data_IF_515108410117
#
_entry.id   IF_515108410117
#
_cell.length_a   1.000
_cell.length_b   1.000
_cell.length_c   1.000
_cell.angle_alpha   90.00
_cell.angle_beta   90.00
_cell.angle_gamma   90.00
#
_symmetry.space_group_name_H-M   'P 1'
#
loop_
_entity.id
_entity.type
_entity.pdbx_description
1 polymer ?
#
# COMPACT_ATOMS: atom_id res chain seq x y z
N UNK A 1 -33.73 -12.56 30.81
CA UNK A 1 -33.11 -11.24 30.72
C UNK A 1 -32.53 -11.15 29.28
N UNK A 2 -32.42 -10.24 28.23
CA UNK A 2 -31.70 -10.38 27.11
C UNK A 2 -30.61 -9.35 27.74
N UNK A 3 -29.07 -9.91 27.81
CA UNK A 3 -28.55 -9.47 28.03
C UNK A 3 -27.20 -9.50 27.03
N UNK A 4 -26.36 -8.22 26.06
CA UNK A 4 -25.84 -8.35 25.42
C UNK A 4 -24.69 -7.18 25.47
N UNK A 5 -23.35 -7.71 25.17
CA UNK A 5 -22.69 -6.99 25.54
C UNK A 5 -21.33 -6.85 24.55
N UNK A 6 -20.62 -5.65 23.95
CA UNK A 6 -19.26 -5.59 23.23
C UNK A 6 -18.36 -5.66 24.30
N UNK A 7 -17.42 -5.89 23.53
CA UNK A 7 -15.95 -5.78 24.29
C UNK A 7 -16.18 -3.87 24.79
N UNK A 8 -16.05 -3.51 26.02
CA UNK A 8 -16.32 -1.85 26.81
C UNK A 8 -15.00 -2.03 25.84
N UNK A 9 -15.37 -0.26 25.22
CA UNK A 9 -14.18 0.01 24.77
C UNK A 9 -14.04 1.78 25.34
N UNK A 10 -12.96 1.80 26.06
CA UNK A 10 -12.68 3.12 27.11
C UNK A 10 -11.93 4.00 25.60
N UNK A 11 -11.24 3.85 24.58
CA UNK A 11 -10.98 4.70 23.77
C UNK A 11 -11.83 4.47 22.54
N UNK A 12 -11.33 5.37 21.51
CA UNK A 12 -11.67 5.51 19.79
C UNK A 12 -10.61 4.53 19.81
N UNK A 13 -10.80 3.40 18.92
CA UNK A 13 -9.83 3.05 18.26
C UNK A 13 -9.59 3.35 16.63
N UNK A 14 -8.31 3.78 16.42
CA UNK A 14 -7.67 4.07 15.04
C UNK A 14 -7.85 2.83 14.03
N UNK A 15 -8.98 3.07 13.01
CA UNK A 15 -9.09 2.26 12.03
C UNK A 15 -8.30 2.73 10.32
N UNK A 16 -7.93 1.86 9.90
CA UNK A 16 -7.63 2.51 8.55
C UNK A 16 -9.05 2.34 7.22
N UNK A 17 -9.29 2.94 6.62
CA UNK A 17 -9.93 2.93 5.50
C UNK A 17 -9.52 1.91 4.68
N UNK A 18 -10.66 0.38 4.73
CA UNK A 18 -10.03 -0.54 3.83
C UNK A 18 -9.94 -1.76 4.93
N UNK A 19 -9.12 -1.38 5.82
CA UNK A 19 -8.86 -2.55 6.96
C UNK A 19 -10.66 -3.35 7.48
N UNK A 20 -10.11 -4.52 7.64
CA UNK A 20 -11.13 -5.35 8.03
C UNK A 20 -11.11 -5.62 9.95
N UNK A 21 -12.15 -4.86 10.39
CA UNK A 21 -12.61 -4.87 11.84
C UNK A 21 -13.68 -6.22 11.99
N UNK A 22 -13.43 -6.81 13.30
CA UNK A 22 -14.44 -7.88 14.04
C UNK A 22 -15.45 -7.16 14.46
N UNK A 23 -16.44 -7.52 14.52
CA UNK A 23 -17.58 -6.75 15.25
C UNK A 23 -18.11 -8.38 16.14
N UNK A 24 -18.06 -8.30 17.80
CA UNK A 24 -18.63 -9.29 18.28
C UNK A 24 -19.24 -8.79 19.52
N UNK A 25 -19.91 -9.76 19.86
CA UNK A 25 -21.08 -9.47 21.38
C UNK A 25 -20.95 -10.97 21.90
N UNK A 26 -21.05 -10.48 23.12
CA UNK A 26 -21.03 -12.16 24.41
C UNK A 26 -22.52 -11.79 24.54
N UNK A 27 -22.88 -12.94 25.29
CA UNK A 27 -24.18 -12.95 26.15
C UNK A 27 -25.39 -12.65 24.83
N UNK A 28 -24.71 -12.56 23.57
CA UNK A 28 -26.20 -12.67 22.72
C UNK A 28 -27.12 -13.71 22.89
N UNK A 29 -28.77 -13.34 23.60
CA UNK A 29 -29.88 -14.48 23.41
C UNK A 29 -30.96 -14.15 22.46
N UNK A 30 -30.40 -14.21 21.45
CA UNK A 30 -31.57 -13.92 20.07
C UNK A 30 -31.23 -13.76 19.18
N UNK A 31 -31.46 -12.92 17.82
CA UNK A 31 -31.31 -12.77 16.83
C UNK A 31 -30.26 -11.80 16.25
N UNK A 32 -28.91 -11.36 15.51
CA UNK A 32 -28.38 -10.51 15.81
C UNK A 32 -28.66 -9.59 14.47
N UNK A 33 -28.59 -8.39 14.23
CA UNK A 33 -28.33 -7.48 13.41
C UNK A 33 -27.22 -6.40 13.79
N UNK A 34 -26.07 -6.38 13.33
CA UNK A 34 -25.11 -5.18 13.35
C UNK A 34 -25.95 -3.52 13.13
N UNK A 35 -25.61 -2.89 13.06
CA UNK A 35 -25.66 -1.72 12.97
C UNK A 35 -24.59 -0.38 12.84
N UNK A 36 -24.49 0.46 12.33
CA UNK A 36 -23.56 1.54 12.16
C UNK A 36 -23.97 2.95 12.01
N UNK A 37 -23.49 4.06 12.35
CA UNK A 37 -23.72 5.02 12.31
C UNK A 37 -22.16 6.63 12.17
N UNK A 38 -22.47 7.14 12.12
CA UNK A 38 -21.13 8.67 11.58
C UNK A 38 -21.11 9.43 12.82
N UNK A 39 -22.30 9.41 13.74
CA UNK A 39 -22.26 9.73 15.31
C UNK A 39 -23.11 9.29 16.03
N UNK A 40 -23.23 9.90 17.46
CA UNK A 40 -23.94 9.17 18.18
C UNK A 40 -25.43 9.96 17.91
N UNK A 41 -25.79 10.94 17.61
CA UNK A 41 -26.84 11.16 17.06
C UNK A 41 -27.62 11.15 16.33
N UNK A 42 -27.47 10.34 15.34
CA UNK A 42 -27.48 9.79 13.66
C UNK A 42 -28.34 8.73 14.01
N UNK A 43 -29.38 8.73 12.59
CA UNK A 43 -29.92 7.22 12.71
C UNK A 43 -29.21 6.50 12.47
N UNK A 44 -29.66 5.18 13.16
CA UNK A 44 -28.67 3.79 13.23
C UNK A 44 -29.13 3.35 11.74
N UNK A 45 -28.13 2.58 10.78
CA UNK A 45 -28.51 2.08 9.75
C UNK A 45 -28.07 0.30 9.74
N UNK A 46 -28.93 -0.44 9.27
CA UNK A 46 -28.33 -2.11 9.17
C UNK A 46 -27.40 -1.85 8.52
N UNK A 47 -26.18 -3.02 9.00
CA UNK A 47 -25.17 -3.29 7.77
C UNK A 47 -25.53 -4.53 7.16
N UNK A 48 -25.41 -4.55 5.73
CA UNK A 48 -26.16 -5.33 5.43
C UNK A 48 -25.81 -6.91 5.37
N UNK A 49 -26.61 -7.67 6.09
CA UNK A 49 -26.10 -9.34 5.93
C UNK A 49 -25.56 -9.60 6.67
N UNK A 50 -25.08 -8.92 8.16
CA UNK A 50 -24.62 -8.40 9.31
C UNK A 50 -25.35 -9.06 10.43
N UNK A 51 -25.55 -10.21 10.40
CA UNK A 51 -26.30 -10.91 10.95
C UNK A 51 -25.62 -12.20 12.27
N UNK A 52 -24.46 -12.23 12.57
CA UNK A 52 -23.91 -13.30 13.00
C UNK A 52 -22.75 -12.66 14.40
N UNK A 53 -21.98 -13.37 15.31
CA UNK A 53 -21.05 -12.61 16.25
C UNK A 53 -19.49 -13.90 16.29
N UNK A 54 -18.78 -13.72 15.82
CA UNK A 54 -17.91 -12.48 15.31
C UNK A 54 -18.65 -12.02 13.67
N UNK A 55 -18.71 -10.71 13.50
CA UNK A 55 -18.78 -10.30 11.79
C UNK A 55 -17.51 -9.84 11.77
N UNK A 56 -17.30 -10.25 10.27
CA UNK A 56 -16.03 -9.37 10.16
C UNK A 56 -16.63 -8.21 9.11
N UNK A 57 -15.73 -6.63 8.93
CA UNK A 57 -17.02 -5.89 8.16
C UNK A 57 -15.35 -4.91 8.20
N UNK A 58 -15.82 -4.51 6.40
CA UNK A 58 -14.81 -3.72 5.71
C UNK A 58 -14.81 -2.23 5.94
N UNK A 59 -13.96 -1.44 6.95
CA UNK A 59 -14.24 -0.27 7.28
C UNK A 59 -14.08 0.75 6.14
N UNK A 60 -15.05 1.47 6.24
CA UNK A 60 -15.95 2.54 5.01
C UNK A 60 -15.26 3.77 5.76
N UNK A 61 -14.86 4.68 4.62
CA UNK A 61 -14.42 6.46 4.94
C UNK A 61 -15.68 6.80 5.45
N UNK A 62 -15.77 7.94 6.57
CA UNK A 62 -16.76 8.67 7.42
C UNK A 62 -16.34 9.72 6.83
N UNK A 63 -17.32 10.75 6.52
CA UNK A 63 -17.46 11.96 6.78
C UNK A 63 -17.41 12.46 8.02
N UNK A 64 -17.44 12.29 8.55
CA UNK A 64 -16.86 12.90 10.21
C UNK A 64 -15.57 12.25 10.71
N UNK A 65 -15.49 11.38 10.27
CA UNK A 65 -14.13 11.14 10.55
C UNK A 65 -14.19 9.75 11.84
N UNK A 66 -15.23 9.20 12.32
CA UNK A 66 -15.97 8.45 13.23
C UNK A 66 -16.87 7.18 12.37
N UNK A 67 -16.85 6.64 13.16
CA UNK A 67 -17.37 5.47 12.83
C UNK A 67 -18.16 4.77 14.37
N UNK A 68 -19.63 3.96 14.55
CA UNK A 68 -20.07 3.69 15.66
C UNK A 68 -20.45 2.49 15.07
N UNK A 69 -20.35 1.05 15.95
CA UNK A 69 -21.32 -0.03 15.96
C UNK A 69 -22.06 -0.55 17.06
N UNK A 70 -22.96 -1.31 17.13
CA UNK A 70 -23.81 -1.38 18.18
C UNK A 70 -24.27 -2.97 17.76
N UNK A 71 -24.53 -4.17 18.34
CA UNK A 71 -25.95 -5.15 17.72
C UNK A 71 -27.33 -4.95 18.11
N UNK A 72 -28.16 -4.97 17.55
CA UNK A 72 -29.52 -5.05 17.92
C UNK A 72 -29.97 -6.38 17.87
N UNK A 73 -30.75 -6.85 19.32
CA UNK A 73 -30.47 -8.61 19.59
C UNK A 73 -32.23 -8.41 19.78
N UNK A 74 -32.61 -9.59 18.86
CA UNK A 74 -33.89 -9.53 19.12
C UNK A 74 -34.46 -11.29 19.46
N UNK A 75 -35.19 -11.23 20.24
CA UNK A 75 -35.82 -12.36 21.04
C UNK A 75 -37.02 -12.48 21.29
N UNK A 76 -37.89 -13.22 20.58
CA UNK A 76 -39.65 -13.08 20.89
C UNK A 76 -39.88 -13.70 22.12
N UNK A 77 -39.23 -15.32 22.22
CA UNK A 77 -39.56 -15.75 23.25
C UNK A 77 -39.22 -15.02 24.80
N UNK A 78 -38.37 -14.44 25.17
CA UNK A 78 -37.69 -14.01 26.38
C UNK A 78 -37.99 -12.36 26.44
N UNK A 79 -37.58 -11.62 25.62
CA UNK A 79 -37.25 -10.16 25.53
C UNK A 79 -38.97 -8.78 24.44
N UNK A 80 -39.67 -8.55 25.59
CA UNK A 80 -40.80 -7.75 25.07
C UNK A 80 -40.30 -6.63 24.07
N UNK A 81 -38.84 -6.43 24.25
CA UNK A 81 -38.47 -5.46 23.13
C UNK A 81 -37.23 -5.30 22.56
N UNK A 82 -37.03 -4.72 21.28
CA UNK A 82 -35.52 -4.60 20.99
C UNK A 82 -34.17 -4.05 22.73
N UNK A 83 -33.22 -5.16 21.78
CA UNK A 83 -32.06 -4.78 23.18
C UNK A 83 -30.49 -4.12 21.96
N UNK A 84 -30.11 -3.39 22.68
CA UNK A 84 -28.84 -2.91 21.81
C UNK A 84 -27.63 -3.43 23.04
N UNK A 85 -26.76 -3.78 22.47
CA UNK A 85 -25.26 -3.50 22.95
C UNK A 85 -24.77 -2.39 22.89
N UNK A 86 -23.47 -2.72 24.01
CA UNK A 86 -22.87 -1.52 23.71
C UNK A 86 -21.98 -1.32 22.65
N UNK A 87 -21.92 0.50 22.91
CA UNK A 87 -21.36 1.10 21.25
C UNK A 87 -19.56 1.01 21.14
N UNK A 88 -19.69 0.13 19.58
CA UNK A 88 -17.76 0.34 19.57
C UNK A 88 -18.01 1.15 18.56
N UNK A 89 -16.51 2.62 18.53
CA UNK A 89 -16.26 3.71 18.66
C UNK A 89 -14.86 3.77 17.92
N UNK A 90 -15.08 3.90 16.61
CA UNK A 90 -13.50 4.06 15.85
C UNK A 90 -13.41 5.23 15.05
N UNK A 91 -12.45 5.66 15.21
CA UNK A 91 -12.02 7.27 14.65
C UNK A 91 -11.08 6.58 13.23
N UNK A 92 -11.90 6.86 12.33
CA UNK A 92 -11.30 6.86 10.51
C UNK A 92 -10.58 7.23 10.60
N UNK A 93 -8.89 6.80 9.75
CA UNK A 93 -7.85 7.55 9.17
C UNK A 93 -7.88 6.72 8.19
N UNK A 94 -6.96 7.48 6.83
CA UNK A 94 -7.09 7.22 5.58
C UNK A 94 -5.26 7.06 5.45
N UNK A 95 -4.43 7.59 6.41
CA UNK A 95 -3.19 7.26 6.41
C UNK A 95 -2.85 6.87 7.61
N UNK A 96 -1.79 6.05 8.01
CA UNK A 96 -1.04 6.37 9.44
C UNK A 96 -0.53 7.69 9.25
N UNK A 97 -0.08 8.16 8.66
CA UNK A 97 0.15 9.60 9.47
C UNK A 97 -0.33 10.52 9.70
N UNK A 98 -1.61 10.29 9.97
CA UNK A 98 -2.58 10.72 10.57
C UNK A 98 -3.17 9.99 12.14
N UNK A 99 -2.08 9.46 12.48
CA UNK A 99 -2.00 8.93 13.84
C UNK A 99 -1.21 9.96 15.13
N UNK A 100 -1.49 9.86 15.91
CA UNK A 100 -1.35 11.03 17.03
C UNK A 100 -0.92 10.14 18.34
N UNK A 101 -0.19 10.95 18.90
CA UNK A 101 0.08 10.24 20.58
C UNK A 101 -0.83 9.80 21.43
N UNK A 102 -1.32 8.85 21.78
CA UNK A 102 -2.28 8.59 22.89
C UNK A 102 -3.33 7.91 21.97
N UNK A 103 -3.50 7.64 20.63
CA UNK A 103 -4.48 6.95 19.56
C UNK A 103 -4.22 5.31 20.21
N UNK A 104 -5.33 4.35 20.07
CA UNK A 104 -5.46 3.42 20.30
C UNK A 104 -5.45 2.66 19.13
N UNK A 105 -4.29 1.91 18.58
CA UNK A 105 -4.32 1.72 17.40
C UNK A 105 -3.08 0.20 17.34
N UNK A 106 -3.91 -0.73 16.37
CA UNK A 106 -2.82 -1.84 16.28
C UNK A 106 -2.84 -2.47 17.53
N UNK A 107 -3.70 -2.60 18.34
CA UNK A 107 -3.73 -3.13 19.61
C UNK A 107 -3.33 -2.40 20.50
N UNK A 108 -3.11 -1.30 20.62
CA UNK A 108 -2.33 -0.44 21.99
C UNK A 108 -2.06 0.77 21.72
N UNK A 109 -1.37 1.70 22.53
CA UNK A 109 -1.07 3.39 22.69
C UNK A 109 -0.15 3.61 21.83
N UNK A 110 -0.22 4.59 20.85
CA UNK A 110 0.40 5.35 19.59
C UNK A 110 1.63 6.17 20.87
N UNK A 111 3.18 6.06 20.59
CA UNK A 111 3.61 6.99 21.56
C UNK A 111 4.72 7.42 21.03
N UNK A 112 4.81 7.01 19.72
CA UNK A 112 5.96 7.35 18.77
C UNK A 112 5.27 7.32 17.26
N UNK A 113 5.40 8.62 16.46
CA UNK A 113 5.22 8.50 15.14
C UNK A 113 5.80 9.81 14.04
N UNK A 114 6.58 8.62 13.10
CA UNK A 114 7.67 9.71 12.60
C UNK A 114 6.64 9.28 10.98
N UNK A 115 6.30 10.61 10.73
CA UNK A 115 5.32 10.54 8.98
C UNK A 115 5.16 9.21 8.98
N UNK A 116 4.07 8.36 9.45
CA UNK A 116 3.23 7.02 9.56
C UNK A 116 4.23 5.87 9.77
N UNK A 117 5.21 6.03 9.93
CA UNK A 117 6.34 4.76 10.64
C UNK A 117 6.39 5.34 12.44
N UNK A 118 6.02 4.18 13.28
CA UNK A 118 5.95 4.54 14.64
C UNK A 118 6.20 3.53 15.03
N UNK A 119 5.27 3.35 16.64
CA UNK A 119 5.71 2.18 18.11
C UNK A 119 3.98 2.76 18.50
N UNK A 120 3.81 1.22 19.20
CA UNK A 120 2.62 0.90 19.79
C UNK A 120 3.57 0.39 20.97
N UNK A 121 2.52 1.36 22.38
CA UNK A 121 2.92 0.49 23.54
C UNK A 121 1.70 -0.56 23.90
N UNK A 122 1.65 -1.75 24.36
CA UNK A 122 1.13 -2.47 25.11
C UNK A 122 -0.06 -1.72 25.97
N UNK A 123 -1.50 -1.82 25.97
CA UNK A 123 -2.16 -1.23 26.68
C UNK A 123 -2.45 -1.47 28.31
N UNK A 124 -1.79 -2.52 28.73
CA UNK A 124 -1.17 -2.94 30.35
C UNK A 124 0.38 -3.41 30.52
N UNK A 125 0.86 -3.56 31.31
CA UNK A 125 2.49 -4.53 31.71
C UNK A 125 2.23 -5.56 31.46
N UNK A 126 2.82 -6.51 31.15
CA UNK A 126 2.93 -8.08 30.96
C UNK A 126 4.10 -8.73 31.61
N UNK A 127 4.00 -8.95 32.81
CA UNK A 127 4.93 -9.94 34.03
C UNK A 127 5.56 -8.87 34.39
N UNK A 128 5.12 -8.91 35.87
CA UNK A 128 5.13 -8.05 36.39
C UNK A 128 6.46 -9.17 37.61
N UNK A 129 7.42 -8.06 37.95
CA UNK A 129 9.25 -8.76 38.69
C UNK A 129 9.61 -9.68 37.64
N UNK A 130 10.08 -9.53 36.00
CA UNK A 130 11.06 -10.43 35.18
C UNK A 130 11.89 -10.04 35.39
N UNK A 131 13.19 -10.75 35.20
CA UNK A 131 14.48 -10.97 35.17
C UNK A 131 15.06 -10.43 33.84
N UNK A 132 16.07 -9.87 33.45
CA UNK A 132 16.21 -8.73 32.45
C UNK A 132 16.71 -9.94 30.95
N UNK A 133 17.00 -10.94 31.43
CA UNK A 133 18.08 -12.05 30.28
C UNK A 133 18.84 -12.71 31.26
N UNK A 134 19.63 -13.49 30.14
CA UNK A 134 20.86 -14.31 31.07
C UNK A 134 21.77 -13.24 31.49
N UNK A 135 22.20 -13.13 33.11
CA UNK A 135 23.24 -12.61 33.89
C UNK A 135 24.68 -12.87 33.81
N UNK A 136 24.98 -13.44 33.18
CA UNK A 136 26.61 -14.41 32.88
C UNK A 136 27.08 -14.18 31.44
N UNK A 137 26.88 -13.14 30.85
CA UNK A 137 26.76 -13.23 29.68
C UNK A 137 26.72 -12.05 28.96
N UNK A 138 27.46 -11.47 28.03
CA UNK A 138 27.15 -10.51 26.87
C UNK A 138 25.91 -10.82 25.73
N UNK A 139 25.04 -10.46 25.91
CA UNK A 139 24.29 -10.14 24.66
C UNK A 139 24.33 -9.86 23.00
N UNK A 140 25.29 -10.21 22.71
CA UNK A 140 25.97 -9.32 21.18
C UNK A 140 25.08 -9.16 19.88
N UNK A 141 24.76 -7.55 20.05
CA UNK A 141 23.90 -7.19 19.46
C UNK A 141 23.37 -6.41 20.16
N UNK A 142 22.73 -6.43 21.37
CA UNK A 142 21.43 -5.83 22.16
C UNK A 142 21.96 -4.82 22.74
N UNK A 143 23.24 -4.18 22.05
CA UNK A 143 23.28 -2.88 22.99
C UNK A 143 22.58 -1.74 21.99
N UNK A 144 21.53 -1.54 21.23
CA UNK A 144 21.09 -0.53 20.38
C UNK A 144 20.76 0.04 21.55
N UNK A 145 20.48 1.37 21.52
CA UNK A 145 20.41 2.22 22.93
C UNK A 145 18.65 2.98 22.06
N UNK A 146 19.23 3.86 20.95
CA UNK A 146 18.14 4.50 20.06
C UNK A 146 16.94 3.96 19.73
N UNK A 147 16.05 4.94 19.34
CA UNK A 147 14.49 4.60 18.76
C UNK A 147 15.05 3.61 16.99
N UNK A 148 13.75 2.81 17.22
CA UNK A 148 13.98 1.42 15.99
C UNK A 148 14.67 0.77 16.49
N UNK A 149 15.33 0.18 17.50
CA UNK A 149 16.55 -0.93 17.92
C UNK A 149 15.65 -1.61 19.06
N UNK A 150 14.65 -1.91 19.86
CA UNK A 150 14.48 -2.45 20.52
C UNK A 150 13.74 -4.15 19.84
N UNK A 151 13.62 -4.00 18.85
CA UNK A 151 13.26 -5.14 17.78
C UNK A 151 14.30 -6.30 17.76
N UNK A 152 15.51 -5.71 17.00
CA UNK A 152 16.65 -5.93 17.19
C UNK A 152 17.21 -6.55 18.30
N UNK A 153 17.60 -5.80 19.05
CA UNK A 153 17.90 -6.02 20.74
C UNK A 153 17.41 -7.32 21.18
N UNK A 154 15.96 -7.70 20.85
CA UNK A 154 15.22 -8.66 21.97
C UNK A 154 15.64 -9.67 20.96
N UNK A 155 15.31 -9.71 19.11
CA UNK A 155 15.93 -10.76 18.70
C UNK A 155 17.22 -11.63 19.41
N UNK A 156 17.94 -10.31 19.47
CA UNK A 156 19.91 -10.54 19.75
C UNK A 156 19.78 -11.46 21.33
N UNK A 157 18.67 -11.04 22.28
CA UNK A 157 18.22 -11.54 23.76
C UNK A 157 17.89 -12.61 23.54
N UNK A 158 16.97 -13.06 22.39
CA UNK A 158 16.28 -14.50 22.41
C UNK A 158 17.50 -15.64 21.90
N UNK A 159 18.32 -14.92 20.68
CA UNK A 159 19.15 -15.59 20.58
C UNK A 159 20.42 -16.18 21.56
N UNK A 160 20.62 -15.28 22.11
CA UNK A 160 21.55 -15.04 23.10
C UNK A 160 21.53 -16.10 24.76
N UNK A 161 20.17 -16.10 24.97
CA UNK A 161 19.43 -16.49 26.22
C UNK A 161 18.25 -17.02 26.17
N UNK A 162 18.28 -18.89 25.98
CA UNK A 162 17.09 -19.22 25.99
C UNK A 162 16.06 -19.66 27.31
N UNK A 163 16.51 -18.79 28.78
CA UNK A 163 15.72 -18.93 29.85
C UNK A 163 14.72 -18.10 29.56
N UNK A 164 13.48 -19.30 29.72
CA UNK A 164 11.68 -18.76 29.56
C UNK A 164 11.78 -17.79 30.64
N UNK A 165 10.47 -17.51 30.82
CA UNK A 165 9.84 -15.79 31.22
C UNK A 165 10.89 -15.27 31.73
N UNK A 166 11.99 -14.88 31.14
CA UNK A 166 12.90 -13.20 30.71
C UNK A 166 11.90 -12.26 30.43
N UNK A 167 12.43 -10.92 31.04
CA UNK A 167 11.71 -9.88 29.65
C UNK A 167 11.56 -9.89 28.45
N UNK A 168 12.62 -10.36 27.92
CA UNK A 168 12.86 -10.87 26.38
C UNK A 168 11.72 -11.46 26.04
N UNK A 169 11.74 -12.36 26.37
CA UNK A 169 11.02 -14.21 26.11
C UNK A 169 9.87 -13.98 26.57
N UNK A 170 9.25 -12.88 27.51
CA UNK A 170 7.72 -12.68 27.51
C UNK A 170 7.07 -11.96 26.84
N UNK A 171 7.99 -10.67 26.29
CA UNK A 171 7.48 -9.77 25.12
C UNK A 171 7.54 -10.35 23.61
N UNK A 172 9.16 -11.29 23.47
CA UNK A 172 8.58 -11.98 22.28
C UNK A 172 7.84 -12.80 21.79
N UNK A 173 7.27 -13.60 23.06
CA UNK A 173 6.41 -14.57 23.11
C UNK A 173 4.85 -14.01 22.93
N UNK A 174 4.88 -12.62 22.92
CA UNK A 174 3.64 -12.26 23.31
C UNK A 174 2.60 -12.23 22.59
N UNK A 175 1.09 -12.91 22.79
CA UNK A 175 0.17 -13.11 21.98
C UNK A 175 -1.17 -12.24 22.18
N UNK A 176 -1.16 -10.64 22.05
CA UNK A 176 -2.53 -9.61 22.54
C UNK A 176 -3.12 -8.77 21.32
N UNK A 177 -4.08 -9.07 21.55
CA UNK A 177 -5.07 -8.07 20.32
C UNK A 177 -4.95 -8.27 19.02
N UNK A 178 -4.47 -9.83 18.77
CA UNK A 178 -4.67 -10.71 17.46
C UNK A 178 -2.96 -10.32 17.13
N UNK A 179 -1.86 -9.88 17.92
CA UNK A 179 -0.84 -9.24 17.28
C UNK A 179 0.24 -10.12 17.87
N UNK A 180 1.37 -10.82 17.44
CA UNK A 180 2.26 -11.50 17.85
C UNK A 180 3.74 -11.46 17.49
N UNK A 181 3.87 -9.89 17.27
CA UNK A 181 5.24 -9.35 16.97
C UNK A 181 5.43 -8.13 17.71
N UNK A 182 4.81 -8.19 18.96
CA UNK A 182 5.56 -7.58 19.99
C UNK A 182 6.87 -7.87 20.66
N UNK A 183 7.57 -6.46 21.22
CA UNK A 183 9.52 -6.64 21.43
C UNK A 183 9.46 -6.04 22.67
N UNK A 184 11.10 -6.18 23.55
CA UNK A 184 10.85 -5.90 24.57
C UNK A 184 11.65 -4.17 24.03
N UNK A 185 11.30 -2.84 24.48
CA UNK A 185 11.57 -1.58 24.14
C UNK A 185 12.94 -1.17 24.43
N UNK A 186 14.04 -0.42 23.24
CA UNK A 186 15.03 -0.24 23.75
C UNK A 186 14.72 1.29 24.76
N UNK A 187 16.21 1.42 25.01
CA UNK A 187 16.16 2.66 26.09
C UNK A 187 15.50 3.84 25.88
N UNK A 188 15.89 4.34 24.30
CA UNK A 188 15.12 5.40 24.01
C UNK A 188 13.61 4.89 24.04
N UNK A 189 13.32 4.12 23.34
CA UNK A 189 11.94 3.84 22.94
C UNK A 189 11.04 3.95 24.29
N UNK A 190 11.85 2.97 25.67
CA UNK A 190 11.52 3.32 26.73
C UNK A 190 11.33 4.60 27.72
N UNK A 191 11.97 5.50 27.49
CA UNK A 191 11.69 7.04 27.37
C UNK A 191 10.74 7.63 26.58
N UNK A 192 10.69 7.36 25.16
CA UNK A 192 9.87 8.04 24.63
C UNK A 192 8.26 7.70 25.51
N UNK A 193 7.83 6.13 25.92
CA UNK A 193 6.98 5.72 26.06
C UNK A 193 6.59 6.61 27.97
N UNK A 194 7.36 6.87 28.69
CA UNK A 194 7.23 7.60 29.81
C UNK A 194 6.69 8.90 29.03
N UNK A 195 7.81 9.95 28.53
CA UNK A 195 7.68 11.25 28.30
C UNK A 195 6.27 11.39 27.39
N UNK A 196 5.71 10.46 26.69
CA UNK A 196 4.98 10.94 25.40
C UNK A 196 3.17 10.00 25.68
N UNK A 197 3.65 8.94 26.67
CA UNK A 197 1.90 8.31 27.31
C UNK A 197 1.89 8.46 29.18
N UNK A 198 3.21 8.06 29.58
CA UNK A 198 3.21 8.39 30.71
C UNK A 198 2.79 9.58 31.65
N UNK A 199 3.74 10.78 31.42
CA UNK A 199 3.06 11.82 31.58
C UNK A 199 1.73 12.59 31.62
N UNK A 200 1.29 12.18 30.41
CA UNK A 200 0.15 12.19 30.13
C UNK A 200 -1.07 11.67 30.42
N UNK A 201 -1.15 10.48 31.48
CA UNK A 201 -2.10 9.68 32.05
C UNK A 201 -2.10 8.30 30.95
N UNK A 202 -1.63 8.52 29.96
CA UNK A 202 -2.13 7.19 29.09
C UNK A 202 -1.83 6.02 29.59
N UNK A 203 -2.18 5.38 29.38
CA UNK A 203 -1.53 3.35 29.47
C UNK A 203 -1.53 3.10 31.06
N UNK A 204 -2.20 3.45 32.02
CA UNK A 204 -2.27 3.11 33.18
C UNK A 204 -0.92 2.53 33.29
N UNK A 205 0.48 3.02 33.13
CA UNK A 205 1.96 2.89 33.91
C UNK A 205 1.97 2.50 35.09
N UNK A 206 2.40 1.89 35.82
CA UNK A 206 2.91 2.16 36.59
C UNK A 206 4.12 3.22 37.77
N UNK A 207 4.52 3.72 38.86
CA UNK A 207 5.55 4.07 39.17
C UNK A 207 6.88 3.84 39.60
N UNK A 208 6.93 2.20 39.37
CA UNK A 208 8.24 1.03 39.53
C UNK A 208 8.94 1.22 38.44
N UNK A 209 10.01 0.60 38.13
CA UNK A 209 11.21 0.36 37.35
C UNK A 209 10.69 -0.48 36.03
N UNK A 210 11.20 -0.72 34.99
CA UNK A 210 10.69 -0.81 33.48
C UNK A 210 12.12 -1.00 33.03
N UNK A 211 12.19 -2.52 32.29
CA UNK A 211 13.35 -2.98 31.71
C UNK A 211 13.39 -2.63 30.48
N UNK A 212 14.40 -2.21 29.76
CA UNK A 212 14.56 -1.63 28.04
C UNK A 212 15.33 -2.84 27.72
N UNK A 213 15.31 -3.36 26.44
CA UNK A 213 15.87 -4.27 25.83
C UNK A 213 17.18 -3.83 25.76
N UNK A 214 17.93 -2.57 26.02
CA UNK A 214 18.88 -2.28 25.72
C UNK A 214 20.18 -2.64 26.96
N UNK A 215 21.04 -3.88 26.42
CA UNK A 215 22.14 -4.39 27.25
C UNK A 215 23.18 -2.98 27.76
N UNK A 216 23.87 -2.92 28.55
CA UNK A 216 24.64 -2.31 29.18
C UNK A 216 25.98 -2.90 29.69
N UNK A 217 25.99 -3.87 29.70
CA UNK A 217 27.20 -4.27 30.13
C UNK A 217 27.23 -6.00 30.46
N UNK A 218 28.20 -6.90 30.98
CA UNK A 218 28.04 -8.27 31.13
C UNK A 218 26.92 -8.77 32.00
N UNK A 219 27.08 -7.94 33.27
CA UNK A 219 26.34 -8.21 34.17
C UNK A 219 24.76 -7.30 34.62
N UNK A 220 24.37 -5.99 33.86
CA UNK A 220 23.53 -5.03 34.32
C UNK A 220 23.01 -4.73 32.69
N UNK A 221 22.05 -4.33 32.51
CA UNK A 221 20.94 -3.53 31.54
C UNK A 221 20.57 -2.25 31.83
N UNK A 222 19.78 -1.39 30.88
CA UNK A 222 18.78 -0.18 30.68
C UNK A 222 17.89 -0.57 31.64
N UNK A 223 17.44 0.26 32.22
CA UNK A 223 16.10 0.53 32.89
C UNK A 223 15.73 2.19 33.49
N UNK A 224 14.37 1.62 33.55
CA UNK A 224 13.67 3.44 33.35
C UNK A 224 12.32 3.50 35.16
N UNK A 225 12.75 4.38 35.47
CA UNK A 225 12.09 4.86 36.77
C UNK A 225 10.86 5.51 35.92
N UNK A 226 9.64 4.80 36.47
CA UNK A 226 8.35 5.83 35.78
C UNK A 226 7.69 6.72 36.83
N UNK A 227 7.99 6.91 37.61
CA UNK A 227 7.94 7.51 38.95
C UNK A 227 8.15 9.51 38.44
N UNK A 228 9.73 9.50 37.83
CA UNK A 228 10.50 10.60 37.55
C UNK A 228 10.95 10.78 35.77
N UNK A 229 11.04 9.18 35.55
CA UNK A 229 11.76 9.10 33.99
C UNK A 229 13.17 9.12 34.19
N UNK A 230 13.66 8.40 35.12
CA UNK A 230 15.21 8.45 35.10
C UNK A 230 15.45 7.39 34.48
N UNK A 231 16.96 7.03 33.61
CA UNK A 231 17.31 5.89 33.41
C UNK A 231 18.51 5.77 34.30
N UNK A 232 18.99 4.40 34.32
CA UNK A 232 19.91 3.66 35.03
C UNK A 232 20.22 2.63 34.63
N UNK A 233 21.34 1.66 34.79
CA UNK A 233 21.47 0.82 34.53
C UNK A 233 21.36 -0.44 36.05
N UNK A 234 21.03 -1.68 35.91
CA UNK A 234 21.15 -2.35 37.11
C UNK A 234 21.24 -4.08 36.55
N UNK A 235 21.09 -4.65 37.76
CA UNK A 235 21.66 -6.15 37.41
C UNK A 235 20.60 -7.25 36.81
N UNK A 236 20.67 -7.73 35.86
CA UNK A 236 19.80 -8.38 35.15
C UNK A 236 19.02 -9.61 35.54
N UNK A 237 19.95 -10.13 36.70
CA UNK A 237 18.75 -11.19 37.92
C UNK A 237 18.18 -10.66 38.77
N UNK A 238 18.08 -9.25 38.76
CA UNK A 238 16.87 -8.58 39.38
C UNK A 238 15.84 -8.34 38.63
N UNK A 239 14.56 -8.03 39.29
CA UNK A 239 13.03 -8.29 38.54
C UNK A 239 12.70 -6.84 38.58
N UNK A 240 12.19 -6.27 37.43
CA UNK A 240 11.25 -5.71 37.31
C UNK A 240 10.18 -5.67 35.95
N UNK A 241 9.57 -4.42 36.18
CA UNK A 241 8.08 -4.54 34.84
C UNK A 241 8.63 -4.24 33.87
N UNK A 242 7.37 -5.06 32.82
CA UNK A 242 7.95 -4.99 31.54
C UNK A 242 6.76 -4.22 30.35
N UNK A 243 6.69 -3.21 29.67
CA UNK A 243 5.90 -3.01 28.60
C UNK A 243 5.85 -3.20 27.61
N UNK A 244 5.96 -4.43 26.78
CA UNK A 244 6.02 -4.58 25.47
C UNK A 244 5.65 -3.70 24.35
N UNK A 245 6.41 -3.64 23.37
CA UNK A 245 6.24 -2.78 22.07
C UNK A 245 5.70 -3.21 20.74
N UNK A 246 5.15 -2.59 19.75
CA UNK A 246 4.93 -3.29 18.48
C UNK A 246 5.52 -1.30 17.84
N UNK A 247 6.12 -2.53 16.26
CA UNK A 247 5.96 -1.29 14.99
C UNK A 247 4.92 -1.09 14.37
N UNK A 248 4.70 0.08 13.61
CA UNK A 248 3.75 0.32 12.47
C UNK A 248 4.39 0.51 11.46
N UNK A 249 3.88 0.54 10.18
CA UNK A 249 4.17 1.46 9.17
C UNK A 249 3.21 1.41 8.34
N UNK A 250 3.62 2.74 6.82
CA UNK A 250 2.59 2.61 6.16
C UNK A 250 2.54 1.69 5.43
N UNK A 251 1.44 1.19 4.70
CA UNK A 251 1.24 0.01 3.74
C UNK A 251 2.71 0.51 3.05
N UNK A 252 3.37 -0.66 2.33
CA UNK A 252 4.23 -0.33 1.21
C UNK A 252 3.11 0.33 -0.18
N UNK A 253 4.53 1.35 -0.54
CA UNK A 253 3.62 2.13 -1.75
C UNK A 253 3.65 1.62 -3.29
N UNK A 254 2.46 1.65 -3.99
CA UNK A 254 1.94 1.17 -5.46
C UNK A 254 3.52 0.56 -5.55
N UNK A 255 4.64 1.92 -5.98
CA UNK A 255 5.86 1.37 -6.64
C UNK A 255 6.50 0.25 -5.58
N UNK A 256 6.48 0.54 -4.79
CA UNK A 256 7.16 -0.85 -3.80
C UNK A 256 6.37 -2.59 -4.04
N UNK A 257 5.23 -2.08 -4.00
CA UNK A 257 4.43 -3.40 -4.67
C UNK A 257 4.94 -4.27 -5.86
N UNK A 258 4.67 -3.26 -6.99
CA UNK A 258 5.16 -3.51 -8.12
C UNK A 258 6.71 -4.30 -8.02
N UNK A 259 7.29 -3.67 -7.32
CA UNK A 259 9.06 -3.80 -7.33
C UNK A 259 9.64 -5.51 -6.28
N UNK A 260 8.45 -5.39 -5.50
CA UNK A 260 7.85 -6.87 -4.81
C UNK A 260 7.60 -7.66 -5.59
N UNK A 261 6.67 -7.44 -7.06
CA UNK A 261 6.65 -8.79 -7.93
C UNK A 261 4.87 -8.58 -7.75
N UNK A 262 4.40 -8.04 -7.11
CA UNK A 262 2.86 -7.89 -7.17
C UNK A 262 2.85 -7.11 -8.67
N UNK A 263 1.62 -7.75 -9.13
CA UNK A 263 0.93 -7.32 -10.45
C UNK A 263 -0.03 -6.47 -10.46
N UNK A 264 -0.05 -5.33 -11.54
CA UNK A 264 -1.25 -4.23 -10.91
C UNK A 264 -2.19 -4.70 -11.14
N UNK A 265 -2.82 -5.84 -11.07
CA UNK A 265 -4.33 -6.44 -11.39
C UNK A 265 -4.02 -6.94 -9.60
N UNK A 266 -3.22 -7.84 -8.97
CA UNK A 266 -2.80 -7.78 -7.29
C UNK A 266 -3.32 -6.84 -6.73
N UNK A 267 -2.92 -5.83 -6.98
CA UNK A 267 -2.68 -4.36 -6.70
C UNK A 267 -3.83 -3.71 -6.33
N UNK A 268 -5.09 -3.67 -7.40
CA UNK A 268 -6.43 -3.48 -7.57
C UNK A 268 -7.30 -4.32 -6.80
N UNK A 269 -7.06 -5.22 -7.19
CA UNK A 269 -7.89 -6.30 -5.68
C UNK A 269 -7.41 -5.78 -4.63
N UNK A 270 -6.61 -5.80 -4.13
CA UNK A 270 -6.53 -5.40 -2.53
C UNK A 270 -6.84 -3.85 -2.62
N UNK A 271 -8.04 -3.38 -3.18
CA UNK A 271 -8.82 -1.95 -2.76
C UNK A 271 -8.08 -0.68 -2.99
N UNK A 272 -7.00 -0.88 -3.76
CA UNK A 272 -6.22 0.37 -4.31
C UNK A 272 -6.62 0.68 -5.69
N UNK A 273 -7.28 2.21 -5.11
CA UNK A 273 -7.87 2.12 -6.65
C UNK A 273 -6.94 2.85 -7.98
N UNK A 274 -8.09 2.68 -8.72
CA UNK A 274 -7.27 2.18 -10.24
C UNK A 274 -6.01 3.39 -10.45
N UNK A 275 -6.45 4.53 -10.34
CA UNK A 275 -5.84 6.27 -10.60
C UNK A 275 -4.41 6.06 -9.78
N UNK A 276 -4.34 5.39 -9.03
CA UNK A 276 -2.79 4.97 -8.13
C UNK A 276 -1.79 4.40 -8.97
N UNK A 277 -2.24 3.44 -9.99
CA UNK A 277 -1.54 2.83 -10.77
C UNK A 277 -0.67 3.73 -12.20
N UNK A 278 -1.18 5.07 -12.66
CA UNK A 278 -1.21 5.54 -13.36
C UNK A 278 0.81 6.09 -13.55
N UNK A 279 1.12 5.84 -14.24
CA UNK A 279 2.71 6.51 -14.43
C UNK A 279 3.56 5.62 -13.35
N UNK A 280 2.98 4.43 -12.76
CA UNK A 280 3.82 3.69 -12.18
C UNK A 280 4.76 2.55 -13.38
N UNK A 281 5.89 2.52 -12.58
CA UNK A 281 6.48 1.83 -13.52
C UNK A 281 6.43 0.44 -13.30
N UNK A 282 6.46 -0.34 -14.45
CA UNK A 282 6.18 -1.39 -14.58
C UNK A 282 7.00 -1.95 -15.79
N UNK A 283 7.19 -3.03 -15.49
CA UNK A 283 8.33 -4.30 -16.51
C UNK A 283 8.69 -2.86 -17.69
N UNK A 284 9.39 -1.89 -17.02
CA UNK A 284 10.33 -1.04 -17.96
C UNK A 284 9.44 -0.20 -18.77
N UNK A 285 7.93 0.23 -18.23
CA UNK A 285 7.89 1.19 -19.00
C UNK A 285 6.59 1.65 -17.76
N UNK A 286 6.02 2.93 -18.42
CA UNK A 286 4.92 3.65 -17.62
C UNK A 286 3.39 3.15 -17.78
N UNK A 287 3.07 2.76 -16.56
CA UNK A 287 1.44 1.93 -16.89
C UNK A 287 0.57 2.59 -17.21
N UNK A 288 -0.41 2.96 -18.24
CA UNK A 288 -1.75 3.13 -18.88
C UNK A 288 -2.94 2.93 -18.54
N UNK A 289 -2.96 1.63 -19.17
CA UNK A 289 -4.19 0.89 -18.72
C UNK A 289 -3.81 -0.26 -18.19
N UNK A 290 -4.97 -1.24 -17.66
CA UNK A 290 -5.48 -2.15 -16.54
C UNK A 290 -6.65 -2.89 -16.96
N UNK A 291 -6.86 -3.73 -17.85
CA UNK A 291 -7.65 -4.42 -17.67
C UNK A 291 -8.64 -5.49 -16.60
N UNK A 292 -9.56 -4.48 -15.51
CA UNK A 292 -9.80 -4.95 -14.40
C UNK A 292 -10.11 -6.54 -14.27
N UNK A 293 -10.91 -7.01 -15.03
CA UNK A 293 -10.91 -8.74 -15.49
C UNK A 293 -10.22 -9.14 -15.59
N UNK A 294 -9.30 -8.97 -16.23
CA UNK A 294 -8.40 -10.03 -16.90
C UNK A 294 -6.90 -9.86 -16.61
N UNK A 295 -6.86 -8.65 -15.50
CA UNK A 295 -4.99 -8.25 -15.33
C UNK A 295 -4.33 -7.70 -16.60
N UNK A 296 -4.54 -8.39 -17.78
CA UNK A 296 -3.90 -7.23 -18.97
C UNK A 296 -4.05 -5.74 -18.85
N UNK A 297 -2.64 -5.70 -19.38
CA UNK A 297 -2.49 -4.29 -19.12
C UNK A 297 -1.21 -3.68 -19.96
N UNK A 298 -1.55 -1.92 -20.38
CA UNK A 298 -0.43 -1.56 -21.05
C UNK A 298 0.40 -0.45 -20.44
N UNK A 299 1.92 -0.55 -20.64
CA UNK A 299 2.68 0.17 -20.19
C UNK A 299 3.45 0.98 -21.39
N UNK A 300 3.82 2.20 -21.47
CA UNK A 300 4.40 3.46 -22.18
C UNK A 300 5.76 3.34 -21.88
N UNK A 301 6.48 3.28 -22.97
CA UNK A 301 7.72 3.97 -22.80
C UNK A 301 8.48 4.69 -22.13
N UNK A 302 9.36 5.20 -21.30
CA UNK A 302 9.73 6.64 -20.29
C UNK A 302 9.87 7.74 -21.34
N UNK A 303 10.55 7.20 -22.52
CA UNK A 303 11.08 8.62 -22.95
C UNK A 303 10.63 8.71 -24.86
N UNK A 304 10.60 9.13 -25.38
CA UNK A 304 10.13 9.07 -26.87
C UNK A 304 11.30 8.90 -27.80
N UNK A 305 11.07 8.37 -29.10
CA UNK A 305 12.31 7.71 -29.94
C UNK A 305 12.46 9.08 -30.99
N UNK A 306 13.34 8.58 -31.62
CA UNK A 306 13.39 9.40 -32.61
C UNK A 306 12.32 9.31 -33.78
N UNK A 307 12.25 10.84 -34.38
CA UNK A 307 10.60 11.12 -35.05
C UNK A 307 10.95 10.06 -36.52
N UNK A 308 9.66 9.82 -36.95
CA UNK A 308 9.70 8.97 -38.05
C UNK A 308 8.73 9.71 -38.95
N UNK A 309 8.62 8.97 -40.24
CA UNK A 309 7.63 8.42 -41.04
C UNK A 309 6.31 7.75 -40.66
N UNK A 310 5.10 7.45 -40.85
CA UNK A 310 4.82 6.67 -40.40
C UNK A 310 4.73 5.09 -41.92
N UNK A 311 5.33 5.37 -42.96
CA UNK A 311 5.86 4.32 -43.97
C UNK A 311 4.95 4.88 -45.45
N UNK A 312 5.42 3.86 -46.11
CA UNK A 312 5.21 4.25 -47.90
C UNK A 312 3.53 4.43 -48.15
N UNK A 313 3.94 5.49 -48.83
CA UNK A 313 2.37 6.23 -49.02
C UNK A 313 2.11 5.95 -50.54
N UNK A 314 0.59 5.90 -50.48
CA UNK A 314 0.29 5.57 -52.10
C UNK A 314 -0.22 4.05 -51.48
N UNK A 315 0.11 3.14 -51.27
CA UNK A 315 -0.29 1.43 -50.21
C UNK A 315 -1.09 1.89 -49.03
N UNK A 316 -1.70 0.80 -49.39
CA UNK A 316 -2.72 0.48 -47.80
C UNK A 316 -2.06 -1.04 -47.25
N UNK A 317 -1.73 -0.81 -46.30
CA UNK A 317 -1.68 -1.65 -45.42
C UNK A 317 -2.70 -2.19 -44.11
N UNK A 318 -3.27 -3.33 -44.85
CA UNK A 318 -4.80 -3.90 -44.47
C UNK A 318 -4.60 -4.43 -43.06
N UNK A 319 -5.56 -4.25 -42.32
CA UNK A 319 -5.17 -5.44 -41.26
C UNK A 319 -5.03 -4.18 -39.63
N UNK A 320 -4.73 -2.87 -40.04
CA UNK A 320 -4.13 -2.11 -38.66
C UNK A 320 -5.21 -1.16 -37.72
N UNK A 321 -5.76 -2.05 -36.90
CA UNK A 321 -6.89 -1.42 -36.00
C UNK A 321 -6.91 -0.91 -34.71
N UNK A 322 -7.78 -0.19 -34.50
CA UNK A 322 -7.71 1.16 -33.46
C UNK A 322 -7.77 0.63 -32.11
N UNK A 323 -8.31 -0.47 -31.42
CA UNK A 323 -8.49 -1.37 -30.35
C UNK A 323 -7.37 -1.01 -29.50
N UNK A 324 -7.68 -1.19 -28.50
CA UNK A 324 -6.95 -1.21 -27.21
C UNK A 324 -5.85 -2.47 -27.06
N UNK A 325 -4.78 -2.38 -27.34
CA UNK A 325 -3.77 -3.44 -27.39
C UNK A 325 -3.34 -3.97 -28.14
N UNK A 326 -3.75 -3.95 -29.51
CA UNK A 326 -3.57 -4.41 -30.60
C UNK A 326 -2.40 -3.96 -31.54
N UNK A 327 -1.51 -2.96 -31.01
CA UNK A 327 -1.04 -2.31 -31.40
C UNK A 327 0.61 -2.69 -32.21
N UNK A 328 0.85 -4.07 -31.16
CA UNK A 328 1.80 -4.88 -31.67
C UNK A 328 1.52 -5.57 -32.71
N UNK A 329 -0.08 -6.39 -32.72
CA UNK A 329 -0.37 -6.60 -34.39
C UNK A 329 -0.42 -5.61 -35.05
N UNK A 330 -0.09 -4.82 -35.40
CA UNK A 330 -0.68 -3.48 -36.36
C UNK A 330 1.40 -3.17 -37.18
N UNK A 331 2.14 -3.03 -35.76
CA UNK A 331 3.51 -2.94 -35.55
C UNK A 331 4.18 -3.99 -36.65
N UNK A 332 3.56 -5.14 -36.59
CA UNK A 332 4.44 -6.47 -36.96
C UNK A 332 3.85 -6.43 -38.35
N UNK A 333 2.56 -6.10 -38.99
CA UNK A 333 2.01 -5.49 -40.27
C UNK A 333 2.62 -4.53 -41.11
N UNK A 334 2.83 -3.69 -40.37
CA UNK A 334 3.71 -2.63 -41.37
C UNK A 334 5.19 -3.10 -41.29
N UNK A 335 5.75 -3.71 -40.45
CA UNK A 335 7.31 -3.69 -40.10
C UNK A 335 7.17 -4.67 -41.29
N UNK A 336 6.53 -5.92 -41.65
CA UNK A 336 6.16 -6.46 -41.94
C UNK A 336 6.36 -6.60 -44.21
N UNK A 337 5.35 -5.50 -43.97
CA UNK A 337 4.95 -4.64 -45.72
C UNK A 337 6.70 -4.13 -46.21
N UNK A 338 7.19 -2.94 -44.95
CA UNK A 338 8.38 -2.82 -45.53
C UNK A 338 9.54 -3.87 -45.59
N UNK A 339 9.08 -4.95 -44.50
CA UNK A 339 11.08 -5.60 -45.07
C UNK A 339 10.46 -6.85 -46.37
N UNK A 340 9.27 -6.37 -46.99
CA UNK A 340 8.77 -7.22 -47.96
C UNK A 340 9.50 -6.71 -49.41
N UNK A 341 9.56 -4.61 -49.15
CA UNK A 341 9.92 -4.17 -50.38
C UNK A 341 11.49 -4.26 -50.53
N UNK A 342 11.88 -4.26 -51.92
CA UNK A 342 13.40 -4.54 -52.20
C UNK A 342 13.65 -2.88 -51.79
N UNK A 343 14.95 -3.28 -50.31
CA UNK A 343 15.40 -2.20 -49.60
C UNK A 343 14.85 -0.87 -49.39
N UNK A 344 13.70 -1.08 -48.76
CA UNK A 344 12.73 0.00 -48.98
C UNK A 344 13.47 1.20 -47.92
N UNK A 345 14.56 0.76 -46.77
CA UNK A 345 14.69 1.16 -45.92
C UNK A 345 16.49 2.19 -46.30
N UNK A 346 17.02 1.86 -47.61
CA UNK A 346 17.84 2.66 -48.63
C UNK A 346 17.09 3.47 -49.75
N UNK A 347 16.44 2.69 -50.27
CA UNK A 347 15.44 3.26 -51.41
C UNK A 347 14.09 3.23 -51.19
N UNK A 348 13.50 4.04 -50.74
CA UNK A 348 12.40 4.53 -49.87
C UNK A 348 11.29 5.24 -51.49
N UNK A 349 11.70 5.76 -52.18
CA UNK A 349 11.29 6.52 -53.21
C UNK A 349 10.57 5.39 -54.62
N UNK A 350 10.66 4.04 -54.02
CA UNK A 350 9.56 3.29 -54.80
C UNK A 350 8.16 3.28 -54.25
N UNK A 351 7.93 4.08 -52.67
CA UNK A 351 6.43 4.52 -52.53
C UNK A 351 6.69 5.72 -53.07
N UNK A 352 6.88 6.61 -52.71
CA UNK A 352 7.03 8.39 -53.19
C UNK A 352 8.12 8.75 -52.93
N UNK A 353 8.41 10.42 -53.75
CA UNK A 353 9.60 10.62 -53.24
C UNK A 353 9.79 11.74 -52.05
N UNK A 354 8.36 11.69 -51.31
CA UNK A 354 8.89 12.24 -50.29
C UNK A 354 9.33 11.10 -48.83
N UNK A 355 9.00 10.27 -49.32
CA UNK A 355 9.72 8.85 -48.44
C UNK A 355 11.03 9.14 -47.97
N UNK A 356 11.45 8.72 -46.42
CA UNK A 356 12.61 9.33 -46.50
C UNK A 356 13.22 7.89 -45.80
N UNK A 357 12.83 6.29 -45.63
CA UNK A 357 13.42 5.15 -45.37
C UNK A 357 12.85 4.68 -44.08
N UNK A 358 12.67 5.98 -43.34
CA UNK A 358 11.98 5.83 -41.82
C UNK A 358 10.22 5.19 -41.83
N UNK A 359 10.69 4.38 -40.55
CA UNK A 359 9.11 4.34 -40.19
C UNK A 359 8.72 3.94 -38.49
N UNK A 360 7.98 4.17 -38.47
CA UNK A 360 7.48 4.58 -36.90
C UNK A 360 7.75 3.19 -36.82
N UNK A 361 6.65 2.08 -37.02
CA UNK A 361 6.59 1.20 -36.20
C UNK A 361 8.07 -0.33 -36.49
N UNK A 362 8.74 0.27 -37.20
CA UNK A 362 9.82 -0.03 -37.17
C UNK A 362 11.51 0.22 -35.91
N UNK A 363 10.57 1.81 -35.56
CA UNK A 363 11.63 2.12 -34.67
C UNK A 363 11.03 0.79 -33.28
N UNK A 364 9.84 1.50 -33.14
CA UNK A 364 9.32 0.82 -32.30
C UNK A 364 9.55 -0.99 -32.09
N UNK A 365 9.34 -1.79 -33.27
CA UNK A 365 10.18 -2.88 -33.26
C UNK A 365 11.60 -3.04 -32.99
N UNK A 366 12.20 -2.07 -33.33
CA UNK A 366 13.69 -2.58 -32.96
C UNK A 366 14.31 -1.94 -31.87
N UNK A 367 13.12 -1.31 -30.95
CA UNK A 367 13.56 -0.74 -29.74
C UNK A 367 13.38 -2.07 -28.70
N UNK A 368 14.58 -1.63 -27.19
CA UNK A 368 15.13 -2.50 -26.60
C UNK A 368 15.28 -1.80 -25.37
N UNK A 369 14.36 -1.89 -24.30
CA UNK A 369 14.42 -1.58 -23.37
C UNK A 369 14.66 -2.66 -21.78
N UNK A 370 16.12 -2.76 -21.18
CA UNK A 370 16.43 -3.96 -20.28
C UNK A 370 15.73 -5.60 -21.65
N UNK A 371 15.56 -6.10 -20.47
CA UNK A 371 14.80 -7.53 -21.64
C UNK A 371 13.75 -7.31 -21.95
N UNK A 372 12.81 -6.16 -22.42
CA UNK A 372 11.64 -6.24 -23.34
C UNK A 372 12.14 -5.76 -24.50
N UNK A 373 11.93 -6.80 -25.51
CA UNK A 373 12.40 -6.67 -26.96
C UNK A 373 10.78 -6.54 -27.80
N UNK A 374 9.21 -6.27 -27.39
CA UNK A 374 7.99 -6.51 -27.63
C UNK A 374 7.11 -5.23 -27.90
N UNK A 375 8.17 -4.41 -27.77
CA UNK A 375 7.41 -2.72 -27.97
C UNK A 375 7.10 -2.40 -29.58
N UNK A 376 5.85 -2.01 -29.22
CA UNK A 376 4.86 -1.55 -30.26
C UNK A 376 4.25 0.05 -30.88
N UNK A 377 4.23 0.42 -31.78
CA UNK A 377 3.66 1.45 -32.01
C UNK A 377 2.34 1.75 -32.11
N UNK A 378 1.79 2.53 -30.99
CA UNK A 378 0.20 2.47 -30.28
C UNK A 378 -0.84 2.95 -31.23
N UNK A 379 -1.83 2.41 -30.88
CA UNK A 379 -3.42 2.58 -31.75
C UNK A 379 -3.57 3.91 -31.27
N UNK A 380 -4.97 4.55 -31.93
CA UNK A 380 -4.88 5.78 -31.42
C UNK A 380 -6.01 5.93 -30.19
N UNK A 381 -6.55 5.03 -29.85
CA UNK A 381 -7.16 4.36 -28.62
C UNK A 381 -6.19 4.79 -27.22
N UNK A 382 -4.95 3.32 -28.00
CA UNK A 382 -3.89 3.78 -26.35
C UNK A 382 -3.09 5.17 -26.62
N UNK A 383 -3.09 5.91 -27.54
CA UNK A 383 -2.44 7.56 -27.56
C UNK A 383 -3.79 7.89 -26.55
N UNK A 384 -4.79 7.83 -27.09
CA UNK A 384 -5.46 8.92 -26.09
C UNK A 384 -5.50 8.07 -24.68
N UNK A 385 -5.90 6.70 -24.01
CA UNK A 385 -5.10 6.47 -22.86
C UNK A 385 -4.41 7.04 -22.31
N UNK A 386 -2.99 6.96 -22.74
CA UNK A 386 -1.85 7.65 -22.46
C UNK A 386 -2.14 9.25 -22.46
N UNK A 387 -2.79 9.30 -23.10
CA UNK A 387 -3.24 11.06 -23.01
C UNK A 387 -3.96 11.49 -21.52
N UNK A 388 -4.64 10.39 -21.56
CA UNK A 388 -5.80 11.00 -19.84
C UNK A 388 -5.07 10.11 -18.96
N UNK A 389 -4.24 8.75 -18.88
CA UNK A 389 -3.81 8.38 -17.68
C UNK A 389 -2.40 8.82 -16.99
N UNK A 390 -1.63 9.26 -18.66
CA UNK A 390 -0.22 10.26 -18.43
C UNK A 390 -0.36 11.53 -18.33
N UNK A 391 -0.08 11.70 -19.75
CA UNK A 391 0.08 13.39 -19.76
C UNK A 391 -1.15 14.15 -19.24
N UNK A 392 -2.45 14.18 -18.89
CA UNK A 392 -3.01 14.64 -18.07
C UNK A 392 -2.81 15.20 -16.16
N UNK A 393 -2.15 13.73 -15.79
CA UNK A 393 -1.57 13.54 -14.54
C UNK A 393 0.22 13.92 -14.23
N UNK A 394 0.58 14.39 -15.44
CA UNK A 394 2.13 14.76 -15.22
C UNK A 394 3.07 13.92 -15.56
N UNK A 395 2.68 12.71 -16.07
CA UNK A 395 3.26 11.75 -16.03
C UNK A 395 4.15 11.81 -18.20
N UNK A 396 4.90 11.31 -18.27
CA UNK A 396 5.58 10.64 -19.50
C UNK A 396 6.42 11.21 -20.46
N UNK A 397 6.42 12.69 -19.51
CA UNK A 397 7.63 13.83 -20.66
C UNK A 397 6.52 14.16 -22.08
N UNK A 398 5.56 14.15 -22.32
CA UNK A 398 5.02 13.89 -23.75
C UNK A 398 5.24 15.72 -24.22
N UNK A 399 5.65 15.57 -25.78
CA UNK A 399 5.14 17.21 -26.50
C UNK A 399 4.23 17.38 -26.51
N UNK A 400 3.78 18.00 -25.90
CA UNK A 400 2.00 18.37 -25.42
C UNK A 400 1.76 18.78 -27.46
N UNK A 401 2.38 19.73 -28.12
CA UNK A 401 2.03 20.46 -29.48
C UNK A 401 1.89 19.58 -30.71
N UNK A 402 2.76 18.53 -30.22
CA UNK A 402 3.39 17.86 -31.56
C UNK A 402 2.49 16.87 -31.96
N UNK A 403 2.76 16.02 -33.03
CA UNK A 403 2.05 15.17 -33.64
C UNK A 403 2.70 13.99 -33.05
N UNK A 404 2.10 12.74 -32.35
CA UNK A 404 2.39 11.13 -32.68
C UNK A 404 1.72 9.95 -32.92
N UNK A 405 2.48 9.44 -34.18
CA UNK A 405 2.26 8.64 -34.91
C UNK A 405 1.56 7.25 -34.05
N UNK A 406 0.12 7.17 -34.50
CA UNK A 406 -0.64 5.96 -34.25
C UNK A 406 -0.26 4.86 -35.17
N UNK A 407 -0.34 3.47 -34.90
CA UNK A 407 -0.09 2.15 -35.89
C UNK A 407 -1.40 2.09 -36.64
N UNK A 408 -2.64 3.14 -36.54
CA UNK A 408 -3.75 2.98 -36.90
C UNK A 408 -3.75 3.37 -38.49
N UNK A 409 -3.80 2.59 -39.74
CA UNK A 409 -4.04 3.07 -41.02
C UNK A 409 -5.30 3.95 -41.21
N UNK A 410 -5.80 4.79 -41.68
CA UNK A 410 -6.98 5.48 -42.40
C UNK A 410 -6.73 5.53 -43.90
N UNK A 411 -5.77 4.87 -44.41
CA UNK A 411 -5.79 4.74 -46.34
C UNK A 411 -4.82 4.93 -46.78
N UNK A 412 -4.32 4.59 -48.22
CA UNK A 412 -3.55 4.11 -48.54
C UNK A 412 -2.35 5.66 -48.59
N UNK A 413 -2.43 6.76 -48.46
CA UNK A 413 -2.56 7.66 -48.50
C UNK A 413 -2.09 7.95 -46.99
N UNK A 414 -2.88 8.13 -46.24
CA UNK A 414 -2.95 8.96 -44.54
C UNK A 414 -2.86 7.66 -43.42
N UNK A 415 -2.42 8.40 -42.51
CA UNK A 415 -2.80 7.40 -40.81
C UNK A 415 -2.73 8.33 -40.30
N UNK A 416 -3.48 7.50 -38.83
CA UNK A 416 -3.54 8.53 -37.81
C UNK A 416 -2.66 8.99 -37.10
N UNK A 417 -2.71 10.30 -36.42
CA UNK A 417 -2.18 11.11 -35.66
C UNK A 417 -2.38 11.68 -34.25
N UNK A 418 -1.99 11.86 -33.09
CA UNK A 418 -2.28 12.33 -31.97
C UNK A 418 -1.70 13.57 -31.16
N UNK A 419 -2.40 14.51 -31.12
CA UNK A 419 -1.55 15.58 -30.29
C UNK A 419 -2.14 15.68 -28.88
N UNK A 420 -1.16 15.58 -27.94
CA UNK A 420 -1.66 15.38 -26.19
C UNK A 420 -2.59 16.96 -26.04
N UNK A 421 -2.62 18.07 -26.78
CA UNK A 421 -4.13 18.81 -26.50
C UNK A 421 -4.75 17.90 -26.37
N UNK A 422 -5.59 17.01 -27.36
CA UNK A 422 -6.68 16.61 -27.20
C UNK A 422 -6.61 16.23 -28.27
N UNK A 423 -6.20 16.24 -29.53
CA UNK A 423 -6.56 16.26 -30.89
C UNK A 423 -6.56 15.07 -31.39
N UNK A 424 -7.11 14.51 -32.10
CA UNK A 424 -6.94 13.30 -33.38
C UNK A 424 -6.95 13.84 -34.31
N UNK A 425 -5.96 13.41 -35.41
CA UNK A 425 -6.23 13.91 -36.69
C UNK A 425 -5.65 12.74 -37.12
N UNK A 426 -5.37 13.15 -39.03
CA UNK A 426 -4.49 12.26 -40.23
C UNK A 426 -4.01 13.25 -40.93
N UNK A 427 -2.45 12.40 -41.39
CA UNK A 427 -1.71 13.08 -42.37
C UNK A 427 -1.39 12.09 -42.68
N UNK A 428 -0.69 12.79 -44.37
CA UNK A 428 0.26 11.64 -45.37
C UNK A 428 1.34 10.68 -44.17
N UNK A 429 1.60 9.66 -44.62
CA UNK A 429 1.80 8.89 -44.08
C UNK A 429 3.84 8.86 -44.52
N UNK A 430 4.09 10.06 -45.81
CA UNK A 430 5.21 10.07 -45.68
C UNK A 430 5.64 12.11 -44.36
N UNK A 431 4.65 11.93 -43.66
CA UNK A 431 4.97 13.00 -42.24
C UNK A 431 6.06 12.60 -41.38
N UNK A 432 6.95 13.05 -40.91
CA UNK A 432 7.64 13.01 -39.97
C UNK A 432 6.78 13.38 -38.29
N UNK A 433 6.90 12.38 -37.54
CA UNK A 433 6.02 12.77 -35.87
C UNK A 433 6.54 11.71 -35.23
N UNK A 434 6.35 12.41 -34.08
CA UNK A 434 7.48 11.39 -32.67
C UNK A 434 6.35 10.45 -32.43
N UNK A 435 7.47 9.33 -31.74
CA UNK A 435 7.08 7.80 -31.71
C UNK A 435 7.21 7.53 -29.99
N UNK A 436 6.25 7.44 -29.86
CA UNK A 436 5.89 6.51 -27.71
C UNK A 436 5.58 5.70 -28.52
N UNK A 437 6.53 4.58 -27.89
CA UNK A 437 6.43 3.11 -28.04
C UNK A 437 5.31 2.07 -26.64
N UNK A 438 4.91 1.43 -27.10
CA UNK A 438 3.72 0.86 -25.86
C UNK A 438 4.13 -0.93 -25.49
N UNK A 439 4.35 -1.24 -24.73
CA UNK A 439 3.85 -3.12 -24.73
C UNK A 439 3.07 -3.31 -23.95
N UNK A 440 2.51 -4.41 -24.03
CA UNK A 440 1.55 -5.23 -23.34
C UNK A 440 2.39 -6.01 -22.40
N UNK A 441 1.39 -6.11 -21.43
CA UNK A 441 1.77 -7.23 -19.83
C UNK A 441 0.64 -7.92 -19.45
#
# INVERSE_FOLDING_TARGET
>A
MCIVETQAQNYYYAVMVGDTVELSVTNANGSIQWQQADDTLSVWTNIAGATTSPYTHLTESSGTGFKYYRAEVTNPATCVSVWYSDTIKHRIITSTTELQIGDFYGGGFVFYNDNGSGLIAAPSDYGTLLQWGCSSQLMTGADGLIIGTGNQNTIDIELGCTTPNTAADVCANLVLNSYSDWFLPSKEELHAMYSNLKINGIGNFGIGEYWSSSEFGLGTAWLEGFEFGTQYDFGKGNTFNVRAIRSFSPPPSVQDRLMGGETPKQIYDSGVQIDSLWGKTYQGGLIFYLNITTGAGLVAATADLDSAQWGCWGTEITGTLGDIGVGLTNTNAIVAFHDGLINYYGDPTQCDNENDGSVAAKLCADYTDGTYNDWALPTNTDLNLMRANLHMRGFGNFISSDSYWSSTELDRKIAYYYIFTGTMGSQDKFIVSHVRPVRAF
#
